data_IF_293672941016
#
_entry.id   IF_293672941016
#
_cell.length_a   1.000
_cell.length_b   1.000
_cell.length_c   1.000
_cell.angle_alpha   90.00
_cell.angle_beta   90.00
_cell.angle_gamma   90.00
#
_symmetry.space_group_name_H-M   'P 1'
#
loop_
_entity.id
_entity.type
_entity.pdbx_description
1 polymer ?
#
# COMPACT_ATOMS: atom_id res chain seq x y z
N UNK A 1 34.41 -17.51 2.33
CA UNK A 1 35.21 -17.79 1.65
C UNK A 1 33.50 -18.19 0.90
N UNK A 2 33.34 -17.98 -0.16
CA UNK A 2 31.94 -18.72 -1.25
C UNK A 2 32.54 -19.65 -1.86
N UNK A 3 32.09 -20.90 -1.15
CA UNK A 3 32.42 -22.40 -2.03
C UNK A 3 31.10 -22.58 -2.64
N UNK A 4 31.66 -23.17 -3.88
CA UNK A 4 31.03 -23.65 -4.85
C UNK A 4 29.27 -24.13 -4.53
N UNK A 5 29.37 -24.56 -3.50
CA UNK A 5 27.85 -25.24 -2.96
C UNK A 5 27.11 -24.17 -2.04
N UNK A 6 28.18 -23.01 -1.62
CA UNK A 6 27.03 -21.80 -1.05
C UNK A 6 26.46 -21.10 -1.99
N UNK A 7 26.79 -20.75 -3.27
CA UNK A 7 27.38 -20.63 -4.61
C UNK A 7 25.89 -20.91 -4.59
N UNK A 8 26.17 -22.06 -5.32
CA UNK A 8 24.55 -23.15 -5.55
C UNK A 8 23.36 -23.20 -4.92
N UNK A 9 23.30 -23.58 -3.53
CA UNK A 9 22.16 -23.23 -2.48
C UNK A 9 21.94 -21.61 -2.46
N UNK A 10 22.44 -20.58 -2.56
CA UNK A 10 22.25 -18.91 -2.60
C UNK A 10 21.00 -18.61 -3.64
N UNK A 11 21.91 -19.17 -4.81
CA UNK A 11 21.21 -18.80 -6.07
C UNK A 11 19.38 -19.39 -5.86
N UNK A 12 19.66 -20.83 -5.28
CA UNK A 12 18.55 -21.23 -5.48
C UNK A 12 17.33 -21.01 -4.62
N UNK A 13 18.23 -20.25 -3.57
CA UNK A 13 17.53 -19.84 -2.04
C UNK A 13 16.58 -18.15 -2.72
N UNK A 14 17.36 -17.20 -3.49
CA UNK A 14 17.08 -16.74 -3.65
C UNK A 14 15.69 -16.43 -4.95
N UNK A 15 16.19 -17.42 -6.22
CA UNK A 15 14.68 -17.19 -6.85
C UNK A 15 13.87 -18.12 -6.37
N UNK A 16 13.86 -19.21 -5.18
CA UNK A 16 12.67 -19.88 -5.18
C UNK A 16 11.62 -18.41 -3.84
N UNK A 17 12.90 -17.85 -3.32
CA UNK A 17 12.04 -16.74 -1.99
C UNK A 17 11.48 -15.54 -2.77
N UNK A 18 12.12 -15.01 -4.28
CA UNK A 18 12.22 -14.22 -4.80
C UNK A 18 10.11 -14.35 -5.34
N UNK A 19 10.09 -15.62 -6.20
CA UNK A 19 9.04 -16.10 -6.91
C UNK A 19 7.93 -15.86 -5.56
N UNK A 20 7.94 -16.44 -4.63
CA UNK A 20 7.05 -16.46 -3.25
C UNK A 20 6.35 -15.31 -2.90
N UNK A 21 7.48 -14.47 -2.59
CA UNK A 21 7.34 -13.14 -2.76
C UNK A 21 6.69 -12.35 -3.77
N UNK A 22 7.01 -12.60 -4.77
CA UNK A 22 5.64 -12.04 -6.19
C UNK A 22 4.45 -12.36 -6.27
N UNK A 23 4.52 -13.66 -5.91
CA UNK A 23 2.89 -14.46 -5.79
C UNK A 23 2.56 -14.20 -4.32
N UNK A 24 2.81 -13.54 -3.26
CA UNK A 24 2.20 -13.24 -2.41
C UNK A 24 1.63 -11.99 -2.71
N UNK A 25 2.71 -10.83 -2.97
CA UNK A 25 2.16 -9.50 -3.33
C UNK A 25 1.20 -9.44 -4.06
N UNK A 26 1.64 -10.52 -5.37
CA UNK A 26 -0.06 -10.45 -6.29
C UNK A 26 -1.35 -10.75 -5.50
N UNK A 27 -1.10 -11.69 -4.55
CA UNK A 27 -2.49 -11.88 -4.35
C UNK A 27 -2.66 -11.01 -3.06
N UNK A 28 -2.16 -10.11 -2.36
CA UNK A 28 -2.26 -9.01 -1.35
C UNK A 28 -3.03 -8.04 -2.31
N UNK A 29 -2.23 -7.55 -3.14
CA UNK A 29 -2.85 -6.33 -4.39
C UNK A 29 -4.23 -6.51 -4.82
N UNK A 30 -4.35 -8.13 -5.37
CA UNK A 30 -5.66 -8.29 -5.52
C UNK A 30 -6.75 -8.33 -4.44
N UNK A 31 -6.31 -8.50 -2.97
CA UNK A 31 -7.18 -8.30 -1.88
C UNK A 31 -7.16 -6.86 -1.06
N UNK A 32 -6.18 -5.79 -1.20
CA UNK A 32 -6.19 -4.85 -0.97
C UNK A 32 -7.49 -3.84 -1.69
N UNK A 33 -6.74 -4.22 -3.07
CA UNK A 33 -8.45 -4.24 -4.00
C UNK A 33 -9.65 -4.35 -3.95
N UNK A 34 -10.23 -5.81 -3.40
CA UNK A 34 -10.90 -6.26 -2.76
C UNK A 34 -12.01 -5.83 -1.68
N UNK A 35 -11.44 -4.97 -0.85
CA UNK A 35 -11.43 -5.06 0.20
C UNK A 35 -11.13 -3.83 1.01
N UNK A 36 -10.51 -2.92 0.30
CA UNK A 36 -9.77 -1.82 0.60
C UNK A 36 -10.36 -0.52 -1.19
N UNK A 37 -10.70 -1.38 -1.63
CA UNK A 37 -11.69 -0.48 -2.81
C UNK A 37 -11.90 1.09 -2.32
N UNK A 38 -10.91 2.12 -3.07
CA UNK A 38 -11.17 3.71 -2.72
C UNK A 38 -11.36 3.83 -1.38
N UNK A 39 -10.92 3.09 -0.52
CA UNK A 39 -10.70 3.93 0.78
C UNK A 39 -10.12 4.96 1.17
N UNK A 40 -9.07 5.32 0.01
CA UNK A 40 -8.06 5.96 0.08
C UNK A 40 -9.09 7.34 -0.22
N UNK A 41 -9.42 7.13 -1.72
CA UNK A 41 -10.83 8.28 -1.98
C UNK A 41 -11.82 8.75 -1.49
N UNK A 42 -12.54 7.92 -0.28
CA UNK A 42 -13.27 7.96 0.61
C UNK A 42 -12.69 9.33 1.81
N UNK A 43 -11.33 8.89 2.49
CA UNK A 43 -10.75 9.49 3.37
C UNK A 43 -10.28 10.40 3.01
N UNK A 44 -9.52 10.76 1.58
CA UNK A 44 -9.49 12.04 1.10
C UNK A 44 -10.94 13.15 0.99
N UNK A 45 -11.86 12.72 0.52
CA UNK A 45 -12.70 13.15 0.50
C UNK A 45 -13.41 14.05 1.74
N UNK A 46 -13.02 12.87 2.94
CA UNK A 46 -13.76 12.95 3.95
C UNK A 46 -12.65 14.41 4.74
N UNK A 47 -11.13 14.47 4.10
CA UNK A 47 -10.57 15.53 4.66
C UNK A 47 -10.92 17.25 4.01
N UNK A 48 -10.93 16.95 2.83
CA UNK A 48 -11.53 17.97 1.91
C UNK A 48 -12.53 18.68 2.42
N UNK A 49 -13.78 17.97 2.12
CA UNK A 49 -14.75 17.95 3.43
C UNK A 49 -14.76 19.12 4.43
N UNK A 50 -13.76 18.17 5.52
CA UNK A 50 -13.71 18.65 6.75
C UNK A 50 -13.22 20.11 6.64
N UNK A 51 -12.12 20.36 5.69
CA UNK A 51 -11.01 21.77 5.69
C UNK A 51 -12.11 22.59 5.21
N UNK A 52 -13.10 22.11 4.00
CA UNK A 52 -13.65 22.77 3.20
C UNK A 52 -14.76 23.91 4.55
N UNK A 53 -15.31 23.01 5.14
CA UNK A 53 -16.15 23.18 6.41
C UNK A 53 -15.86 24.27 7.37
N UNK A 54 -13.97 23.98 7.56
CA UNK A 54 -13.87 24.94 8.43
C UNK A 54 -12.86 26.48 8.23
N UNK A 55 -13.14 26.47 6.58
CA UNK A 55 -12.92 27.70 6.00
C UNK A 55 -14.76 28.00 6.38
N UNK A 56 -15.34 27.14 5.56
CA UNK A 56 -16.79 27.76 6.00
C UNK A 56 -17.21 28.63 6.92
N UNK A 57 -16.65 27.91 8.41
CA UNK A 57 -17.61 28.37 8.95
C UNK A 57 -17.01 29.82 9.85
N UNK A 58 -15.51 30.17 9.55
CA UNK A 58 -14.92 30.77 9.38
C UNK A 58 -15.41 32.36 8.57
N UNK A 59 -16.11 32.26 8.03
CA UNK A 59 -16.94 33.19 6.53
C UNK A 59 -18.47 33.50 7.43
N UNK A 60 -19.25 32.37 7.82
CA UNK A 60 -20.77 32.31 8.63
C UNK A 60 -20.06 33.13 9.94
N UNK A 61 -19.02 32.48 10.87
CA UNK A 61 -19.18 33.26 12.04
C UNK A 61 -18.52 34.35 11.92
N UNK A 62 -18.25 35.44 10.80
CA UNK A 62 -17.32 36.71 11.24
C UNK A 62 -18.69 37.52 9.92
N UNK A 63 -20.01 37.05 9.92
CA UNK A 63 -20.84 37.72 9.50
C UNK A 63 -22.14 38.11 10.60
#
# INVERSE_FOLDING_TARGET
>A
MFTTGRIIFASLFVVVFVTTMVISYKKDAKRNKKYYQNGALYVAVAIVVTISLLFLSKYLIKG
#
